data_IF_087839222974
#
_entry.id   IF_087839222974
#
_cell.length_a   1.000
_cell.length_b   1.000
_cell.length_c   1.000
_cell.angle_alpha   90.00
_cell.angle_beta   90.00
_cell.angle_gamma   90.00
#
_symmetry.space_group_name_H-M   'P 1'
#
loop_
_entity.id
_entity.type
_entity.pdbx_description
1 polymer ?
#
# COMPACT_ATOMS: atom_id res chain seq x y z
N UNK A 1 -10.45 3.80 21.41
CA UNK A 1 -9.16 3.22 20.78
C UNK A 1 -7.97 4.44 20.82
N UNK A 2 -7.18 4.62 21.56
CA UNK A 2 -5.84 5.44 20.66
C UNK A 2 -5.90 5.57 19.33
N UNK A 3 -5.72 6.94 19.34
CA UNK A 3 -5.59 7.29 17.77
C UNK A 3 -4.19 6.81 17.55
N UNK A 4 -3.69 5.99 15.78
CA UNK A 4 -2.56 5.68 16.20
C UNK A 4 -2.00 6.94 15.83
N UNK A 5 -0.34 6.65 16.79
CA UNK A 5 0.66 7.87 16.97
C UNK A 5 1.20 7.60 15.85
N UNK A 6 1.36 6.59 14.75
CA UNK A 6 2.43 6.16 13.79
C UNK A 6 2.50 4.82 13.66
N UNK A 7 3.63 4.16 12.77
CA UNK A 7 4.33 3.29 12.52
C UNK A 7 5.14 3.18 13.49
N UNK A 8 5.90 1.68 13.07
CA UNK A 8 6.88 1.06 13.00
C UNK A 8 8.27 0.89 12.30
N UNK A 9 9.41 1.38 12.41
CA UNK A 9 10.41 1.36 11.55
C UNK A 9 10.38 0.01 10.56
N UNK A 10 9.78 0.27 9.24
CA UNK A 10 9.86 -0.91 7.87
C UNK A 10 8.55 -1.07 7.53
N UNK A 11 7.60 -0.38 8.35
CA UNK A 11 6.06 -0.65 8.35
C UNK A 11 5.67 0.37 6.48
N UNK A 12 4.60 0.23 5.56
CA UNK A 12 4.54 0.52 4.91
C UNK A 12 3.49 1.81 5.38
N UNK A 13 3.70 3.17 5.76
CA UNK A 13 2.62 3.84 5.84
C UNK A 13 2.16 4.93 5.52
N UNK A 14 2.29 5.25 4.34
CA UNK A 14 1.47 6.30 2.91
C UNK A 14 2.04 5.77 1.53
N UNK A 15 0.54 6.59 1.31
CA UNK A 15 0.92 6.20 -0.71
C UNK A 15 0.56 7.20 -1.13
N UNK A 16 1.08 7.54 -2.39
CA UNK A 16 0.46 8.54 -3.08
C UNK A 16 0.22 8.41 -4.78
N UNK A 17 -0.20 8.45 -5.69
CA UNK A 17 -0.16 9.06 -6.99
C UNK A 17 0.65 9.90 -7.19
N UNK A 18 1.57 10.17 -7.84
CA UNK A 18 2.61 11.33 -8.84
C UNK A 18 1.47 11.46 -10.86
N UNK A 19 1.21 12.16 -10.29
CA UNK A 19 0.20 12.34 -11.43
C UNK A 19 0.76 13.65 -12.78
N UNK A 20 -0.06 13.97 -13.44
CA UNK A 20 0.91 14.68 -14.92
C UNK A 20 -0.32 15.55 -14.30
N UNK A 21 -1.44 15.18 -14.18
CA UNK A 21 -2.70 16.58 -13.79
C UNK A 21 -3.29 15.90 -12.58
N UNK A 22 -3.00 16.32 -11.41
CA UNK A 22 -3.30 16.02 -10.21
C UNK A 22 -4.68 16.05 -10.19
N UNK A 23 -5.19 17.23 -10.88
CA UNK A 23 -7.27 17.37 -10.65
C UNK A 23 -7.85 16.33 -11.24
N UNK A 24 -7.71 15.80 -12.52
CA UNK A 24 -7.63 14.94 -13.17
C UNK A 24 -7.90 13.40 -12.05
N UNK A 25 -6.70 13.47 -11.65
CA UNK A 25 -6.58 12.57 -11.04
C UNK A 25 -7.32 12.10 -9.70
N UNK A 26 -7.81 13.53 -8.92
CA UNK A 26 -8.29 13.59 -8.00
C UNK A 26 -10.09 13.65 -8.08
N UNK A 27 -10.22 13.39 -9.65
CA UNK A 27 -11.95 13.49 -10.09
C UNK A 27 -12.07 11.68 -9.81
N UNK A 28 -10.93 11.07 -10.80
CA UNK A 28 -11.05 9.73 -10.75
C UNK A 28 -11.13 9.12 -9.60
N UNK A 29 -10.36 9.54 -8.64
CA UNK A 29 -9.92 8.58 -7.11
C UNK A 29 -11.23 8.68 -6.06
N UNK A 30 -11.90 10.59 -6.35
CA UNK A 30 -12.53 10.76 -5.86
C UNK A 30 -14.18 10.09 -6.58
N UNK A 31 -14.21 9.84 -7.58
CA UNK A 31 -15.36 9.35 -8.19
C UNK A 31 -15.42 7.25 -8.16
N UNK A 32 -13.86 6.72 -7.81
CA UNK A 32 -13.95 5.33 -7.75
C UNK A 32 -14.31 5.24 -6.17
N UNK A 33 -13.28 5.57 -5.56
CA UNK A 33 -13.62 5.35 -3.92
C UNK A 33 -14.23 6.36 -3.05
N UNK A 34 -14.97 7.41 -3.66
CA UNK A 34 -15.64 8.22 -2.79
C UNK A 34 -14.72 8.84 -1.86
N UNK A 35 -13.98 9.45 -1.78
CA UNK A 35 -12.70 10.15 -1.45
C UNK A 35 -12.87 11.74 -1.79
N UNK A 36 -12.99 12.31 -0.11
CA UNK A 36 -12.60 13.46 0.06
C UNK A 36 -11.24 14.23 -0.10
N UNK A 37 -10.81 15.33 -0.96
CA UNK A 37 -9.90 15.75 -1.03
C UNK A 37 -9.87 17.34 -0.89
N UNK A 38 -8.45 17.27 -0.04
CA UNK A 38 -7.68 18.70 0.49
C UNK A 38 -6.52 19.04 -0.17
N UNK A 39 -6.41 20.09 -0.81
CA UNK A 39 -5.31 20.54 -1.00
C UNK A 39 -4.28 21.42 -0.15
N UNK A 40 -3.37 20.41 0.09
CA UNK A 40 -2.35 21.00 0.83
C UNK A 40 -1.14 21.80 1.04
N UNK A 41 -1.22 22.12 -0.25
CA UNK A 41 -0.56 23.53 -1.11
C UNK A 41 -0.70 24.52 -1.25
N UNK A 42 -0.10 25.26 -0.54
CA UNK A 42 -0.18 26.72 -0.88
C UNK A 42 -0.72 27.33 -2.21
N UNK A 43 -1.51 28.25 -2.52
CA UNK A 43 -2.24 28.49 -3.81
C UNK A 43 -1.27 29.05 -4.74
N UNK A 44 -0.25 29.73 -4.45
CA UNK A 44 1.20 29.92 -5.30
C UNK A 44 2.41 28.97 -5.31
N UNK A 45 1.72 27.81 -4.43
CA UNK A 45 3.26 26.94 -5.11
C UNK A 45 3.02 26.29 -6.32
N UNK A 46 4.16 25.66 -7.07
CA UNK A 46 4.46 25.23 -8.51
C UNK A 46 4.40 23.95 -7.59
N UNK A 47 2.92 22.67 -8.34
CA UNK A 47 2.40 21.89 -8.22
C UNK A 47 1.08 21.78 -7.49
N UNK A 48 0.71 20.62 -7.21
CA UNK A 48 -0.34 20.41 -6.36
C UNK A 48 -0.11 19.26 -5.46
N UNK A 49 -0.42 18.80 -4.00
CA UNK A 49 -0.77 17.63 -3.30
C UNK A 49 -2.19 17.64 -2.38
N UNK A 50 -2.91 16.72 -2.98
CA UNK A 50 -4.02 16.65 -2.71
C UNK A 50 -3.94 15.28 -1.41
N UNK A 51 -4.63 15.84 -0.13
CA UNK A 51 -4.75 14.47 0.79
C UNK A 51 -6.01 14.23 0.28
N UNK A 52 -5.99 12.81 0.15
CA UNK A 52 -7.54 11.84 0.10
C UNK A 52 -7.99 11.62 1.71
N UNK A 53 -8.91 11.91 2.08
CA UNK A 53 -9.68 11.63 3.20
C UNK A 53 -11.16 10.45 2.69
N UNK A 54 -10.83 9.09 3.84
CA UNK A 54 -11.72 8.29 3.23
C UNK A 54 -12.84 8.47 4.67
N UNK A 55 -14.22 8.57 4.90
CA UNK A 55 -14.87 7.90 5.77
C UNK A 55 -15.31 6.50 6.04
N UNK A 56 -14.84 5.91 7.23
CA UNK A 56 -14.59 4.43 7.71
C UNK A 56 -15.86 4.11 7.45
N UNK A 57 -16.33 2.77 6.32
CA UNK A 57 -17.73 2.63 6.58
C UNK A 57 -18.26 1.44 7.40
N UNK A 58 -17.41 1.07 8.39
CA UNK A 58 -17.35 0.14 9.58
C UNK A 58 -17.74 -1.04 9.14
N UNK A 59 -17.20 -1.53 8.27
CA UNK A 59 -17.42 -3.55 7.97
C UNK A 59 -16.08 -4.07 7.75
N UNK A 60 -15.12 -3.58 8.59
CA UNK A 60 -14.36 -4.00 7.84
C UNK A 60 -13.80 -5.60 9.38
N UNK A 61 -13.36 -7.01 8.99
CA UNK A 61 -13.09 -7.98 9.62
C UNK A 61 -11.91 -7.20 10.51
N UNK A 62 -11.20 -6.07 10.53
CA UNK A 62 -9.99 -5.78 10.97
C UNK A 62 -10.37 -4.15 11.97
N UNK A 63 -11.63 -3.86 11.57
CA UNK A 63 -12.34 -2.89 12.41
C UNK A 63 -12.58 -3.26 13.72
N UNK A 64 -11.93 -2.50 14.85
CA UNK A 64 -12.44 -2.52 16.07
C UNK A 64 -12.91 -1.38 16.35
N UNK A 65 -12.96 -0.12 15.90
CA UNK A 65 -13.25 1.27 16.41
C UNK A 65 -14.79 1.49 16.33
N UNK A 66 -15.18 2.02 17.68
CA UNK A 66 -16.39 2.61 17.10
C UNK A 66 -16.68 3.85 17.33
N UNK A 67 -15.24 4.20 16.68
CA UNK A 67 -15.17 6.03 16.32
C UNK A 67 -15.23 6.08 14.94
N UNK A 68 -16.14 6.25 14.29
CA UNK A 68 -16.12 6.03 12.90
C UNK A 68 -15.40 7.41 12.52
N UNK A 69 -14.46 8.29 12.85
CA UNK A 69 -13.86 9.15 11.89
C UNK A 69 -12.88 8.73 10.89
N UNK A 70 -13.76 9.28 9.69
CA UNK A 70 -12.73 8.92 8.37
C UNK A 70 -11.48 9.50 8.51
N UNK A 71 -10.20 9.37 7.77
CA UNK A 71 -9.11 9.86 7.96
C UNK A 71 -8.02 9.97 6.92
N UNK A 72 -7.08 10.38 6.62
CA UNK A 72 -6.10 10.17 5.52
C UNK A 72 -5.81 8.76 5.20
N UNK A 73 -6.14 8.81 3.84
CA UNK A 73 -5.97 7.27 3.31
C UNK A 73 -4.56 7.38 2.78
N UNK A 74 -4.41 8.37 1.44
CA UNK A 74 -3.70 8.27 0.40
C UNK A 74 -3.75 9.81 -0.55
N UNK A 75 -2.67 10.07 -1.53
CA UNK A 75 -2.95 11.33 -1.74
C UNK A 75 -2.40 11.36 -3.17
N UNK A 76 -2.99 12.93 -3.57
CA UNK A 76 -2.40 12.62 -5.39
C UNK A 76 -1.97 13.60 -5.25
N UNK A 77 -0.85 14.06 -6.14
CA UNK A 77 0.05 15.16 -6.65
C UNK A 77 0.70 15.51 -7.67
N UNK A 78 1.50 16.36 -7.82
CA UNK A 78 2.02 16.88 -9.38
C UNK A 78 3.14 15.68 -8.79
N UNK A 79 4.03 14.97 -9.88
CA UNK A 79 5.03 14.40 -10.10
C UNK A 79 6.19 15.64 -9.94
N UNK A 80 6.86 15.29 -9.17
CA UNK A 80 7.95 16.29 -9.20
C UNK A 80 9.21 16.23 -9.77
N UNK A 81 9.31 14.94 -10.10
CA UNK A 81 10.13 14.79 -11.02
C UNK A 81 9.63 15.10 -12.71
N UNK A 82 10.01 16.32 -13.08
CA UNK A 82 9.79 16.97 -14.19
C UNK A 82 9.91 16.13 -15.57
N UNK A 83 10.49 14.88 -15.83
CA UNK A 83 11.18 13.66 -16.79
C UNK A 83 9.80 12.82 -16.54
N UNK A 84 9.10 12.53 -15.78
CA UNK A 84 8.24 11.13 -15.90
C UNK A 84 6.89 11.66 -16.63
N UNK A 85 6.77 11.05 -17.52
CA UNK A 85 5.57 11.53 -18.51
C UNK A 85 3.96 10.70 -18.01
N UNK A 86 4.61 9.72 -17.02
CA UNK A 86 3.77 8.67 -16.86
C UNK A 86 3.11 8.58 -15.17
N UNK A 87 2.16 8.75 -15.29
CA UNK A 87 1.27 8.43 -13.50
C UNK A 87 1.96 7.17 -12.57
N UNK A 88 2.18 7.17 -11.59
CA UNK A 88 2.39 6.58 -11.26
C UNK A 88 1.68 6.33 -9.24
N UNK A 89 1.80 5.08 -8.98
CA UNK A 89 1.88 5.01 -7.38
C UNK A 89 3.27 4.98 -6.54
N UNK A 90 3.45 5.73 -5.31
CA UNK A 90 4.06 5.57 -4.99
C UNK A 90 4.37 4.52 -3.53
N UNK A 91 5.19 3.78 -2.99
CA UNK A 91 4.91 3.46 -1.49
C UNK A 91 6.07 4.14 -0.73
N UNK A 92 5.80 4.19 0.85
CA UNK A 92 6.39 5.07 1.54
C UNK A 92 6.09 3.91 2.86
N UNK A 93 7.63 3.65 3.40
CA UNK A 93 8.08 2.72 4.09
C UNK A 93 8.70 3.93 5.77
N UNK A 94 8.06 3.51 6.74
CA UNK A 94 8.15 4.33 7.71
C UNK A 94 9.58 4.40 8.59
N UNK A 95 10.34 5.18 8.57
CA UNK A 95 12.04 5.06 9.38
C UNK A 95 11.60 6.40 10.63
N UNK A 96 13.36 5.65 11.29
CA UNK A 96 13.36 6.94 12.34
C UNK A 96 13.86 8.08 11.86
N UNK A 97 15.01 7.70 10.82
CA UNK A 97 15.65 8.43 10.42
C UNK A 97 15.95 8.28 8.54
N UNK A 98 15.79 9.37 7.62
CA UNK A 98 15.75 8.98 6.32
C UNK A 98 17.29 8.92 5.63
N UNK A 99 18.14 9.75 6.69
CA UNK A 99 19.35 9.93 6.64
C UNK A 99 20.05 8.39 6.43
N UNK A 100 20.10 7.88 7.46
CA UNK A 100 20.40 6.41 7.83
C UNK A 100 20.13 5.39 7.20
N UNK A 101 18.46 5.48 6.58
CA UNK A 101 18.16 4.76 5.49
C UNK A 101 18.62 4.74 3.78
N UNK A 102 18.82 6.24 3.80
CA UNK A 102 20.01 6.16 2.61
C UNK A 102 21.17 5.25 3.07
N UNK A 103 21.98 5.45 3.95
CA UNK A 103 23.09 4.85 4.24
C UNK A 103 22.75 3.28 4.46
N UNK A 104 22.10 2.68 4.76
CA UNK A 104 21.44 0.85 4.99
C UNK A 104 21.34 0.82 3.27
N UNK A 105 20.59 1.84 2.74
CA UNK A 105 20.42 1.49 1.30
C UNK A 105 21.31 1.02 0.55
N UNK A 106 22.51 2.24 0.30
CA UNK A 106 23.67 2.31 -0.26
C UNK A 106 24.38 1.01 -0.12
N UNK A 107 24.69 0.60 1.15
CA UNK A 107 25.50 -0.56 2.00
C UNK A 107 25.06 -1.95 1.32
N UNK A 108 23.52 -1.92 1.41
CA UNK A 108 22.81 -3.29 0.96
C UNK A 108 22.84 -2.95 -0.82
N UNK A 109 23.65 -1.88 -1.38
CA UNK A 109 24.01 -1.94 -2.83
C UNK A 109 22.17 -1.77 -3.96
N UNK A 110 21.43 -1.22 -2.87
CA UNK A 110 20.22 -0.29 -3.46
C UNK A 110 20.87 1.29 -3.93
N UNK A 111 19.82 1.93 -4.81
CA UNK A 111 20.35 3.24 -5.27
C UNK A 111 19.41 3.96 -4.86
N UNK A 112 20.23 5.46 -4.51
CA UNK A 112 19.56 6.42 -4.01
C UNK A 112 19.29 7.87 -4.79
N UNK A 113 18.01 7.63 -5.35
CA UNK A 113 17.66 8.16 -6.58
C UNK A 113 17.70 9.84 -6.07
N UNK A 114 16.72 9.72 -5.00
CA UNK A 114 17.08 11.44 -4.29
C UNK A 114 16.85 11.47 -2.61
N UNK A 115 18.11 12.28 -2.63
CA UNK A 115 18.62 12.43 -1.12
C UNK A 115 17.93 12.62 -0.09
N UNK A 116 17.56 12.62 1.31
CA UNK A 116 16.59 12.69 2.28
C UNK A 116 16.47 14.59 2.33
N UNK A 117 15.42 14.84 2.12
CA UNK A 117 14.76 16.04 2.02
C UNK A 117 13.55 16.32 3.14
N UNK A 118 13.50 17.62 3.84
CA UNK A 118 12.04 18.03 4.31
C UNK A 118 11.29 18.30 3.09
N UNK A 119 10.36 17.44 3.14
CA UNK A 119 8.55 17.90 2.78
C UNK A 119 8.14 18.58 3.47
N UNK A 120 8.13 19.82 3.47
CA UNK A 120 7.95 20.97 4.39
C UNK A 120 7.92 20.65 5.71
N UNK A 121 6.72 20.47 6.70
CA UNK A 121 6.53 20.34 8.18
C UNK A 121 6.53 19.23 8.37
N UNK A 122 5.92 18.52 7.30
CA UNK A 122 4.95 17.24 7.11
C UNK A 122 5.82 15.73 7.34
N UNK A 123 6.86 15.74 6.73
CA UNK A 123 8.19 15.08 7.11
C UNK A 123 9.44 14.91 6.13
N UNK A 124 10.33 14.17 6.92
CA UNK A 124 11.41 14.31 5.83
C UNK A 124 11.76 12.78 5.04
N UNK A 125 12.12 12.46 3.95
CA UNK A 125 11.45 11.42 3.02
C UNK A 125 12.78 11.71 1.51
N UNK A 126 12.88 10.13 1.31
CA UNK A 126 13.55 9.84 0.17
C UNK A 126 13.64 9.05 -1.05
N UNK A 127 14.09 9.28 -1.98
CA UNK A 127 13.61 8.13 -2.68
C UNK A 127 14.39 7.26 -3.16
N UNK A 128 14.53 6.00 -3.02
CA UNK A 128 15.06 5.06 -3.29
C UNK A 128 15.03 3.62 -4.71
N UNK A 129 15.88 3.31 -5.22
CA UNK A 129 15.84 1.54 -5.69
C UNK A 129 16.04 0.64 -5.48
N UNK A 130 15.28 -0.65 -5.17
CA UNK A 130 16.58 -1.48 -4.78
C UNK A 130 17.27 -1.94 -5.82
N UNK A 131 18.56 -3.07 -5.69
CA UNK A 131 19.48 -3.49 -6.67
C UNK A 131 18.58 -3.58 -8.36
N UNK A 132 17.47 -4.59 -8.43
CA UNK A 132 16.47 -4.40 -9.46
C UNK A 132 15.72 -3.14 -10.06
N UNK A 133 16.45 -2.32 -9.36
CA UNK A 133 15.36 -0.82 -9.68
C UNK A 133 14.07 -0.57 -9.25
N UNK A 134 13.50 -1.55 -8.50
CA UNK A 134 12.25 -1.15 -7.91
C UNK A 134 12.17 0.36 -6.57
N UNK A 135 11.58 1.35 -7.74
CA UNK A 135 11.42 2.55 -6.14
C UNK A 135 10.69 2.32 -5.58
N UNK A 136 11.22 3.09 -4.30
CA UNK A 136 10.51 2.96 -3.24
C UNK A 136 10.63 4.51 -2.53
N UNK A 137 10.02 5.20 -1.40
CA UNK A 137 9.98 5.80 -0.85
C UNK A 137 10.47 5.81 0.91
N UNK A 138 11.01 6.71 1.92
CA UNK A 138 10.75 6.46 2.88
C UNK A 138 10.18 7.61 3.64
N UNK A 139 9.66 7.92 5.04
CA UNK A 139 8.77 8.74 5.57
C UNK A 139 9.66 8.59 6.83
N UNK A 140 9.72 9.55 7.07
CA UNK A 140 10.38 9.77 8.80
C UNK A 140 9.34 10.81 8.93
N UNK A 141 8.38 10.88 10.11
CA UNK A 141 7.67 11.25 10.01
C UNK A 141 7.77 12.92 11.01
N UNK A 142 7.10 14.33 10.76
CA UNK A 142 7.04 15.22 11.44
C UNK A 142 6.06 15.36 11.86
N UNK A 143 4.92 15.95 11.25
CA UNK A 143 3.20 16.71 11.62
C UNK A 143 2.77 15.69 10.82
N UNK A 144 2.60 15.17 9.72
CA UNK A 144 1.75 14.11 9.38
C UNK A 144 2.13 12.54 9.72
N UNK A 145 1.25 11.98 10.26
CA UNK A 145 1.80 10.23 10.95
C UNK A 145 1.59 9.33 10.30
N UNK A 146 1.44 9.90 8.72
CA UNK A 146 0.95 8.57 7.48
C UNK A 146 -0.57 8.49 7.75
N UNK A 147 -0.88 7.11 6.89
CA UNK A 147 -2.34 6.93 6.98
C UNK A 147 -3.15 6.93 8.70
N UNK A 148 -4.16 7.18 8.33
CA UNK A 148 -5.26 7.06 9.37
C UNK A 148 -5.72 6.01 9.51
N UNK A 149 -6.33 5.74 8.51
CA UNK A 149 -7.41 4.76 7.63
C UNK A 149 -6.53 3.71 6.93
N UNK A 150 -6.35 2.17 7.25
CA UNK A 150 -5.81 1.29 6.56
C UNK A 150 -7.26 -0.32 6.94
N UNK A 151 -7.03 -0.79 5.54
CA UNK A 151 -7.41 -2.38 5.68
C UNK A 151 -8.95 -2.19 5.71
N UNK A 152 -9.22 -1.01 5.47
CA UNK A 152 -10.95 -0.64 5.14
C UNK A 152 -11.31 -0.33 3.81
N UNK A 153 -12.75 -0.37 3.03
CA UNK A 153 -12.63 -0.48 1.67
C UNK A 153 -12.63 1.37 1.67
N UNK A 154 -12.04 1.35 0.75
CA UNK A 154 -11.16 2.66 -0.03
C UNK A 154 -10.10 2.92 0.61
N UNK A 155 -9.48 2.29 1.40
CA UNK A 155 -8.13 2.27 2.07
C UNK A 155 -7.15 1.59 1.78
N UNK A 156 -5.72 1.71 1.89
CA UNK A 156 -4.88 0.67 1.63
C UNK A 156 -5.11 -0.47 2.17
N UNK A 157 -4.65 -1.51 1.43
CA UNK A 157 -4.79 -2.77 2.13
C UNK A 157 -3.39 -3.86 2.32
N UNK A 158 -2.71 -3.50 1.07
CA UNK A 158 -1.49 -4.53 0.70
C UNK A 158 -0.50 -3.32 -0.19
N UNK A 159 0.85 -4.00 -0.07
CA UNK A 159 1.70 -3.39 -0.60
C UNK A 159 2.48 -4.69 -1.27
N UNK A 160 2.77 -4.79 -2.56
CA UNK A 160 3.42 -5.70 -2.98
C UNK A 160 4.83 -5.62 -3.67
N UNK A 161 5.73 -6.34 -3.95
CA UNK A 161 7.02 -5.97 -4.34
C UNK A 161 6.81 -7.20 -6.23
N UNK A 162 6.92 -6.61 -6.96
CA UNK A 162 7.00 -7.42 -8.31
C UNK A 162 8.58 -7.51 -8.64
N UNK A 163 9.31 -8.60 -8.73
CA UNK A 163 10.58 -8.84 -8.99
C UNK A 163 11.04 -9.80 -9.86
N UNK A 164 12.18 -10.08 -10.28
CA UNK A 164 12.64 -11.47 -10.88
C UNK A 164 13.34 -11.97 -9.72
N UNK A 165 14.37 -11.18 -8.66
CA UNK A 165 15.38 -11.29 -8.39
C UNK A 165 14.57 -11.79 -6.76
N UNK A 166 13.89 -12.83 -6.50
CA UNK A 166 13.40 -12.98 -5.23
C UNK A 166 14.61 -13.01 -3.99
N UNK A 167 15.79 -13.91 -4.26
CA UNK A 167 16.74 -13.87 -3.38
C UNK A 167 17.25 -12.66 -3.23
N UNK A 168 17.79 -12.32 -4.01
CA UNK A 168 18.05 -10.25 -3.83
C UNK A 168 17.29 -9.76 -3.34
N UNK A 169 16.17 -9.39 -3.59
CA UNK A 169 14.92 -8.93 -2.88
C UNK A 169 15.21 -9.21 -1.38
N UNK A 170 14.82 -10.57 -1.13
CA UNK A 170 15.16 -10.82 0.52
C UNK A 170 16.40 -10.43 1.20
N UNK A 171 17.67 -10.59 0.56
CA UNK A 171 19.12 -9.90 0.87
C UNK A 171 18.59 -8.62 1.41
N UNK A 172 18.18 -7.45 0.43
CA UNK A 172 18.27 -6.33 0.49
C UNK A 172 17.42 -6.05 1.14
N UNK A 173 15.75 -6.11 1.29
CA UNK A 173 15.28 -5.89 2.29
C UNK A 173 15.45 -6.60 3.73
N UNK A 174 15.88 -7.34 4.30
CA UNK A 174 16.54 -7.71 5.29
C UNK A 174 17.48 -6.61 5.88
N UNK A 175 18.22 -6.51 4.77
CA UNK A 175 19.77 -5.63 5.48
C UNK A 175 18.44 -4.06 5.65
N UNK A 176 17.54 -3.50 5.21
CA UNK A 176 17.28 -2.29 4.80
C UNK A 176 16.73 -2.28 5.87
N UNK A 177 15.80 -3.23 6.22
CA UNK A 177 14.41 -2.67 7.10
C UNK A 177 14.18 -4.35 8.32
N UNK A 178 15.07 -4.58 8.30
CA UNK A 178 14.83 -5.75 9.25
C UNK A 178 14.00 -7.32 8.72
N UNK A 179 13.12 -7.32 7.71
CA UNK A 179 12.42 -7.80 7.25
C UNK A 179 12.72 -9.68 6.96
N UNK A 180 11.81 -10.42 7.25
CA UNK A 180 12.29 -11.75 6.54
C UNK A 180 11.10 -11.96 5.91
N UNK A 181 10.63 -13.19 5.09
CA UNK A 181 9.41 -13.80 4.10
C UNK A 181 8.98 -14.85 5.17
N UNK A 182 7.56 -15.18 5.06
CA UNK A 182 6.91 -15.90 5.57
C UNK A 182 6.12 -16.22 4.54
N UNK A 183 5.42 -17.95 4.55
CA UNK A 183 4.84 -18.04 3.61
C UNK A 183 3.29 -17.54 3.87
N UNK A 184 1.98 -17.50 2.94
CA UNK A 184 0.91 -16.25 2.73
C UNK A 184 -0.28 -17.26 3.04
N UNK A 185 0.43 -18.77 2.28
CA UNK A 185 -1.24 -19.31 1.88
C UNK A 185 -0.87 -19.52 0.28
N UNK A 186 -1.61 -20.35 -0.70
CA UNK A 186 -1.58 -20.77 -1.84
C UNK A 186 -0.34 -20.53 -2.52
N UNK A 187 0.53 -21.02 -2.00
CA UNK A 187 2.05 -20.72 -2.86
C UNK A 187 2.48 -19.15 -2.66
N UNK A 188 1.96 -18.14 -1.85
CA UNK A 188 2.73 -16.95 -1.88
C UNK A 188 3.39 -16.97 -0.84
N UNK A 189 4.49 -15.73 -0.96
CA UNK A 189 4.84 -15.14 0.34
C UNK A 189 5.18 -13.70 0.53
N UNK A 190 4.98 -13.62 1.91
CA UNK A 190 4.29 -12.43 2.52
C UNK A 190 6.09 -11.56 2.99
N UNK A 191 6.33 -10.20 3.54
CA UNK A 191 7.38 -9.89 4.20
C UNK A 191 6.68 -9.79 5.31
N UNK A 192 7.40 -10.39 6.02
CA UNK A 192 7.17 -9.88 7.96
C UNK A 192 7.95 -9.09 8.67
N UNK A 193 7.66 -8.01 9.39
CA UNK A 193 8.62 -7.50 10.37
C UNK A 193 8.26 -8.44 11.62
N UNK A 194 9.64 -8.68 12.32
CA UNK A 194 9.65 -9.15 13.92
C UNK A 194 8.45 -8.29 14.68
N UNK A 195 7.79 -8.45 15.60
CA UNK A 195 6.88 -7.91 16.57
C UNK A 195 6.20 -7.18 15.98
N UNK A 196 6.00 -6.87 14.42
CA UNK A 196 4.78 -5.94 14.51
C UNK A 196 3.37 -6.74 15.00
N UNK A 197 3.08 -7.55 14.45
CA UNK A 197 1.65 -7.96 15.74
C UNK A 197 1.80 -7.56 17.48
N UNK A 198 2.83 -7.88 17.96
CA UNK A 198 2.95 -7.26 19.45
C UNK A 198 2.62 -5.51 19.41
N UNK A 199 2.90 -4.90 18.08
CA UNK A 199 3.00 -3.81 17.91
C UNK A 199 1.23 -3.39 17.56
N UNK A 200 0.60 -4.19 17.03
CA UNK A 200 -0.49 -3.94 16.14
C UNK A 200 -1.60 -4.34 17.79
N UNK A 201 -1.68 -5.30 18.75
CA UNK A 201 -1.91 -5.49 19.56
C UNK A 201 -2.27 -4.55 20.53
N UNK A 202 -1.23 -3.59 20.67
CA UNK A 202 -1.65 -2.91 21.79
C UNK A 202 -3.11 -1.87 21.08
N UNK A 203 -3.15 -1.71 20.32
CA UNK A 203 -4.37 -1.09 19.67
C UNK A 203 -5.80 -2.47 19.31
N UNK A 204 -5.47 -3.31 19.16
CA UNK A 204 -6.42 -4.67 18.99
C UNK A 204 -6.17 -5.99 19.50
N UNK A 205 -6.43 -6.10 20.78
CA UNK A 205 -5.71 -7.36 21.70
C UNK A 205 -6.26 -8.72 21.56
N UNK A 206 -7.40 -8.80 20.37
CA UNK A 206 -7.76 -9.49 20.29
C UNK A 206 -7.00 -10.53 18.32
N UNK A 207 -6.14 -9.47 18.18
CA UNK A 207 -5.79 -9.21 16.55
C UNK A 207 -5.49 -10.88 16.13
N UNK A 208 -4.84 -11.07 16.50
CA UNK A 208 -4.10 -12.79 16.93
C UNK A 208 -5.34 -13.95 16.54
N UNK A 209 -6.18 -13.92 17.67
CA UNK A 209 -7.62 -14.66 17.70
C UNK A 209 -8.46 -14.50 16.54
N UNK A 210 -8.72 -13.58 15.65
CA UNK A 210 -9.14 -13.09 14.82
C UNK A 210 -8.59 -13.90 13.38
N UNK A 211 -7.67 -13.23 13.13
CA UNK A 211 -6.50 -13.61 12.41
C UNK A 211 -6.80 -14.98 11.93
N UNK A 212 -6.69 -16.00 13.23
CA UNK A 212 -6.50 -16.96 13.56
C UNK A 212 -8.12 -17.88 13.20
N UNK A 213 -9.51 -17.41 13.42
CA UNK A 213 -10.30 -17.88 13.17
C UNK A 213 -10.39 -17.48 11.80
N UNK A 214 -10.37 -16.52 11.35
CA UNK A 214 -10.56 -15.97 9.83
C UNK A 214 -9.39 -17.27 9.02
N UNK A 215 -8.73 -17.89 9.41
CA UNK A 215 -7.60 -19.09 8.74
C UNK A 215 -6.22 -18.19 8.21
N UNK A 216 -5.90 -17.16 8.93
CA UNK A 216 -4.61 -16.67 8.10
C UNK A 216 -3.70 -17.57 8.78
N UNK A 217 -2.56 -17.73 8.12
CA UNK A 217 -1.27 -18.71 8.12
C UNK A 217 -0.57 -17.82 10.02
N UNK A 218 -0.06 -18.95 10.54
CA UNK A 218 1.04 -18.78 11.73
C UNK A 218 1.72 -17.38 11.17
N UNK A 219 2.46 -16.32 12.10
CA UNK A 219 2.68 -15.54 11.51
C UNK A 219 2.19 -14.31 11.04
N UNK A 220 0.74 -14.29 10.16
CA UNK A 220 0.53 -13.33 9.46
C UNK A 220 0.29 -11.97 9.77
N UNK A 221 -0.09 -11.92 11.61
CA UNK A 221 0.07 -10.60 12.19
C UNK A 221 1.28 -9.62 11.98
N UNK A 222 2.49 -10.43 11.52
CA UNK A 222 3.92 -9.69 11.15
C UNK A 222 3.97 -9.71 9.82
N UNK A 223 2.73 -9.56 8.82
CA UNK A 223 3.05 -9.26 7.34
C UNK A 223 2.85 -7.67 7.14
N UNK A 224 3.62 -7.43 6.89
CA UNK A 224 3.64 -5.86 6.26
C UNK A 224 3.81 -5.88 4.69
N UNK A 225 3.88 -7.03 4.14
CA UNK A 225 3.62 -6.62 2.35
C UNK A 225 3.80 -8.48 1.62
N UNK A 226 3.80 -7.84 0.08
CA UNK A 226 3.91 -9.72 -0.35
C UNK A 226 5.18 -9.59 -1.38
N UNK A 227 5.34 -10.74 -2.05
CA UNK A 227 6.35 -10.70 -2.85
C UNK A 227 6.21 -11.45 -4.08
N UNK A 228 5.92 -10.94 -5.39
CA UNK A 228 5.05 -11.52 -6.06
C UNK A 228 6.83 -11.72 -7.69
N UNK A 229 6.88 -12.88 -7.94
CA UNK A 229 7.68 -13.30 -8.88
C UNK A 229 6.97 -12.42 -10.00
N UNK A 230 7.94 -11.62 -11.09
CA UNK A 230 7.48 -11.99 -12.10
C UNK A 230 8.12 -12.50 -13.42
N UNK A 231 7.10 -13.19 -14.05
CA UNK A 231 7.01 -14.16 -14.29
C UNK A 231 7.96 -14.06 -16.20
N UNK A 232 8.72 -15.02 -16.66
CA UNK A 232 9.32 -15.31 -17.97
C UNK A 232 8.66 -14.75 -18.93
N UNK A 233 7.51 -15.28 -19.01
CA UNK A 233 6.82 -14.45 -20.50
C UNK A 233 6.40 -12.88 -20.41
N UNK A 234 6.74 -12.44 -19.28
CA UNK A 234 6.55 -10.39 -19.04
C UNK A 234 8.47 -9.94 -19.21
N UNK A 235 8.90 -9.83 -19.98
CA UNK A 235 10.01 -9.85 -20.42
C UNK A 235 10.73 -8.00 -20.24
N UNK A 236 9.45 -7.57 -20.22
CA UNK A 236 9.29 -6.14 -20.40
C UNK A 236 8.86 -5.23 -19.02
N UNK A 237 8.30 -6.45 -18.21
CA UNK A 237 8.01 -5.96 -16.87
C UNK A 237 8.77 -5.31 -15.94
N UNK A 238 9.15 -3.80 -15.93
CA UNK A 238 10.23 -4.12 -14.74
C UNK A 238 10.27 -4.60 -13.06
N UNK A 239 11.06 -4.82 -12.30
CA UNK A 239 10.75 -4.55 -10.90
C UNK A 239 10.18 -3.43 -10.07
N UNK A 240 8.87 -3.60 -9.51
CA UNK A 240 8.04 -2.35 -9.19
C UNK A 240 7.58 -2.89 -7.93
N UNK A 241 7.30 -1.41 -7.01
CA UNK A 241 5.97 -1.77 -6.00
C UNK A 241 4.74 -1.45 -6.62
N UNK A 242 3.88 -2.10 -6.29
CA UNK A 242 2.46 -1.65 -6.22
C UNK A 242 1.66 -1.90 -5.59
N UNK A 243 0.66 -1.16 -5.27
CA UNK A 243 -0.34 -0.86 -4.18
C UNK A 243 -1.68 -1.62 -4.22
N UNK A 244 -2.27 -2.30 -3.02
CA UNK A 244 -3.57 -2.31 -3.72
C UNK A 244 -4.47 -1.96 -2.40
N UNK A 245 -5.85 -1.49 -2.66
CA UNK A 245 -6.41 -1.08 -2.16
C UNK A 245 -8.04 -1.99 -1.71
N UNK A 246 -8.54 -2.16 -0.36
CA UNK A 246 -9.63 -2.67 -0.03
C UNK A 246 -10.59 -1.85 -0.18
N UNK A 247 -11.53 -2.98 -1.19
CA UNK A 247 -12.88 -2.35 -1.87
C UNK A 247 -14.19 -3.24 -1.77
N UNK A 248 -15.64 -2.75 -1.10
CA UNK A 248 -16.17 -3.34 -1.03
C UNK A 248 -16.75 -4.49 -2.43
N UNK A 249 -16.46 -4.22 -3.47
CA UNK A 249 -16.81 -5.22 -4.29
C UNK A 249 -15.54 -4.96 -6.02
N UNK A 250 -14.99 -6.05 -6.24
CA UNK A 250 -13.97 -5.27 -6.93
C UNK A 250 -14.32 -5.82 -8.63
N UNK A 251 -15.45 -6.40 -8.87
CA UNK A 251 -16.37 -6.70 -10.30
C UNK A 251 -16.88 -5.27 -10.49
N UNK A 252 -17.44 -4.16 -9.06
CA UNK A 252 -18.00 -3.35 -9.47
C UNK A 252 -17.28 -2.43 -9.45
N UNK A 253 -15.99 -2.02 -8.57
CA UNK A 253 -15.03 -1.05 -8.88
C UNK A 253 -14.30 -1.09 -10.21
N UNK A 254 -14.10 -2.51 -10.92
CA UNK A 254 -13.89 -2.30 -12.29
C UNK A 254 -14.40 -1.73 -13.05
N UNK A 255 -16.00 -2.22 -13.02
CA UNK A 255 -16.38 -1.06 -13.92
C UNK A 255 -17.00 0.38 -13.76
N UNK A 256 -16.87 0.70 -12.63
CA UNK A 256 -16.84 2.17 -12.17
C UNK A 256 -15.09 2.53 -12.62
N UNK A 257 -14.01 1.97 -12.89
CA UNK A 257 -13.05 2.28 -13.06
C UNK A 257 -13.32 2.92 -14.41
N UNK A 258 -13.71 1.61 -15.44
CA UNK A 258 -14.38 1.97 -16.88
C UNK A 258 -15.15 2.88 -17.36
N UNK A 259 -16.03 3.29 -16.44
CA UNK A 259 -16.57 4.61 -16.50
C UNK A 259 -16.35 5.72 -16.17
N UNK A 260 -15.25 5.83 -15.80
CA UNK A 260 -14.53 7.20 -15.08
C UNK A 260 -13.24 6.92 -16.45
N UNK A 261 -13.36 6.46 -17.05
CA UNK A 261 -12.01 6.65 -18.27
C UNK A 261 -10.93 5.93 -18.02
N UNK A 262 -10.57 4.91 -16.69
CA UNK A 262 -9.72 4.13 -16.24
C UNK A 262 -9.60 2.60 -17.42
N UNK A 263 -8.97 2.00 -16.79
CA UNK A 263 -8.63 0.73 -17.70
C UNK A 263 -8.78 -0.92 -16.79
N UNK A 264 -9.09 -1.42 -17.11
CA UNK A 264 -8.96 -2.99 -16.40
C UNK A 264 -7.87 -3.54 -16.96
N UNK A 265 -6.88 -3.69 -16.67
CA UNK A 265 -5.42 -4.58 -16.69
C UNK A 265 -5.67 -5.73 -17.03
N UNK A 266 -5.92 -5.73 -15.22
CA UNK A 266 -6.82 -7.50 -14.96
C UNK A 266 -8.07 -7.82 -14.57
N UNK A 267 -9.36 -8.56 -15.22
CA UNK A 267 -10.24 -8.52 -14.87
C UNK A 267 -10.38 -9.33 -13.51
N UNK A 268 -11.28 -9.10 -12.80
CA UNK A 268 -11.60 -9.32 -11.38
C UNK A 268 -12.16 -11.09 -11.20
N UNK A 269 -10.90 -11.57 -10.00
CA UNK A 269 -10.62 -13.28 -10.62
C UNK A 269 -10.26 -13.25 -8.82
N UNK A 270 -10.41 -14.84 -8.45
CA UNK A 270 -10.15 -15.40 -7.40
C UNK A 270 -8.61 -15.68 -6.82
N UNK A 271 -8.01 -14.98 -6.28
CA UNK A 271 -6.56 -15.29 -6.05
C UNK A 271 -6.41 -16.25 -5.84
N UNK A 272 -4.79 -16.64 -6.05
CA UNK A 272 -4.95 -18.32 -5.66
C UNK A 272 -4.59 -18.34 -4.46
N UNK A 273 -4.55 -17.33 -3.40
CA UNK A 273 -4.06 -17.53 -1.66
C UNK A 273 -5.40 -17.43 -1.36
N UNK A 274 -6.74 -17.87 -1.78
CA UNK A 274 -7.83 -17.92 -1.63
C UNK A 274 -7.84 -19.24 -0.94
N UNK A 275 -8.59 -19.43 0.44
CA UNK A 275 -8.85 -20.92 1.19
C UNK A 275 -9.91 -21.22 1.12
N UNK A 276 -10.12 -22.02 1.98
CA UNK A 276 -11.61 -23.06 2.23
C UNK A 276 -12.56 -22.18 3.11
N UNK A 277 -11.63 -21.04 3.46
CA UNK A 277 -12.63 -19.89 4.81
C UNK A 277 -12.73 -18.67 4.49
N UNK A 278 -12.00 -18.78 3.24
CA UNK A 278 -12.24 -16.79 2.40
C UNK A 278 -11.51 -17.23 0.99
N UNK A 279 -12.23 -16.33 0.65
CA UNK A 279 -11.69 -15.51 -1.05
C UNK A 279 -11.59 -14.47 -1.08
N UNK A 280 -10.35 -14.09 -1.61
CA UNK A 280 -9.89 -12.70 -2.54
C UNK A 280 -10.15 -12.42 -3.62
N UNK A 281 -11.15 -11.63 -3.86
CA UNK A 281 -11.19 -11.05 -5.08
C UNK A 281 -10.65 -10.00 -5.28
N UNK A 282 -9.89 -9.89 -6.74
CA UNK A 282 -9.09 -8.99 -6.71
C UNK A 282 -8.80 -8.59 -8.74
N UNK A 283 -8.67 -7.12 -8.86
CA UNK A 283 -8.59 -6.83 -9.67
C UNK A 283 -7.33 -5.74 -10.47
N UNK A 284 -7.15 -5.84 -11.37
CA UNK A 284 -6.00 -4.50 -11.37
C UNK A 284 -6.31 -3.57 -12.57
N UNK A 285 -5.93 -2.22 -12.12
CA UNK A 285 -6.82 -1.46 -12.41
C UNK A 285 -5.63 -0.23 -12.91
N UNK A 286 -5.90 0.60 -14.24
CA UNK A 286 -5.01 2.09 -14.41
C UNK A 286 -6.02 2.89 -14.54
N UNK A 287 -5.54 4.28 -14.32
CA UNK A 287 -6.46 4.67 -13.71
C UNK A 287 -6.18 5.91 -15.38
N UNK A 288 -7.12 7.15 -15.39
CA UNK A 288 -7.03 7.87 -17.24
C UNK A 288 -4.93 8.15 -17.51
N UNK A 289 -4.59 8.55 -16.70
CA UNK A 289 -3.34 8.83 -16.81
C UNK A 289 -2.48 7.64 -17.07
N UNK A 290 -2.43 6.64 -16.30
CA UNK A 290 -1.47 5.58 -16.07
C UNK A 290 -0.86 5.22 -14.85
N UNK A 291 -1.47 5.27 -14.08
CA UNK A 291 -1.12 4.97 -12.96
C UNK A 291 -1.76 3.26 -12.24
N UNK A 292 -1.20 2.53 -12.26
CA UNK A 292 -1.50 1.18 -11.85
C UNK A 292 -2.00 0.88 -10.38
N UNK A 293 -2.77 -0.15 -10.20
CA UNK A 293 -3.51 -0.24 -8.66
C UNK A 293 -4.20 -1.42 -9.07
N UNK A 294 -3.99 -2.25 -7.65
CA UNK A 294 -4.92 -3.39 -7.31
C UNK A 294 -6.24 -3.02 -6.61
N UNK A 295 -7.12 -3.50 -7.01
CA UNK A 295 -8.11 -3.14 -5.84
C UNK A 295 -8.82 -5.03 -5.18
N UNK A 296 -8.98 -4.95 -3.50
CA UNK A 296 -9.08 -5.90 -3.69
C UNK A 296 -10.28 -6.47 -2.47
N UNK A 297 -11.39 -7.49 -2.39
CA UNK A 297 -12.13 -7.58 -1.48
C UNK A 297 -11.99 -8.83 -1.27
N UNK A 298 -11.44 -8.98 0.60
CA UNK A 298 -11.75 -10.48 1.42
C UNK A 298 -13.34 -10.53 1.84
N UNK A 299 -13.54 -11.99 1.38
CA UNK A 299 -14.74 -12.50 1.02
C UNK A 299 -15.00 -13.68 2.36
N UNK A 300 -15.24 -13.27 3.92
CA UNK A 300 -15.31 -15.03 3.95
C UNK A 300 -16.07 -16.19 3.67
N UNK A 301 -15.59 -16.97 3.59
CA UNK A 301 -16.69 -17.92 3.00
C UNK A 301 -17.47 -19.08 4.41
N UNK A 302 -19.09 -18.46 4.71
CA UNK A 302 -19.51 -19.19 5.30
C UNK A 302 -19.38 -20.70 5.78
N UNK A 303 -18.89 -20.92 6.95
CA UNK A 303 -18.97 -22.36 6.92
C UNK A 303 -20.36 -22.62 6.68
N UNK A 304 -21.02 -23.13 5.86
CA UNK A 304 -22.79 -23.67 5.83
C UNK A 304 -23.14 -23.92 7.40
N UNK A 305 -23.85 -23.33 7.75
CA UNK A 305 -25.00 -24.34 8.87
C UNK A 305 -25.26 -25.12 8.21
N UNK A 306 -24.82 -26.49 8.93
CA UNK A 306 -25.37 -27.55 8.27
C UNK A 306 -26.70 -28.26 8.45
N UNK A 307 -27.69 -28.17 7.43
CA UNK A 307 -29.15 -28.54 7.18
C UNK A 307 -29.03 -29.89 8.53
#
# INVERSE_FOLDING_TARGET
MPERDGYIPGVPCWVDASEPDPEAGVDFYGGLFGWEFEDAMQPSAEGRYFIARCEAPGSSIFDTSRDRRGGDVAAVGSSPEAASPTARWNTYFWVDSADEAASRVRDAGGGVVVEPYDFMTVCRTAVFTDPEGAAFRVWEAKEHKGAQLVNDPGALVFNSLNTRDVEGARSFYASVFGWRTIAIGGGGEGWALPGYGDYLERYHPDLRTRMAEAGAPEGFEDVVGSINPIADDQPDTPAHWSVTFAVDDADATAARAIELGGTVIVPPFDAPWSTATYTIRVTVLGDPQGATFAASRFVPRNKGLGS
#
